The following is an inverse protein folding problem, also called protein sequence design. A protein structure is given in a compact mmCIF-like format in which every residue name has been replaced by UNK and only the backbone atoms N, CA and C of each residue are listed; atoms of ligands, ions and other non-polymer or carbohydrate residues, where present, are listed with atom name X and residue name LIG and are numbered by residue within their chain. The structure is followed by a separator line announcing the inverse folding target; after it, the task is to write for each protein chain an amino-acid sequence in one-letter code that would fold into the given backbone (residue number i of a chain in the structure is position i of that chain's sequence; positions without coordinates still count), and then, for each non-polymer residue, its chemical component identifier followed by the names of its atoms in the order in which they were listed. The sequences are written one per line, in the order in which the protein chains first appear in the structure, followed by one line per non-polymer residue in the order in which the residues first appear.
data_IF_529438061696
#
_entry.id   IF_529438061696
#
_cell.length_a   1.000
_cell.length_b   1.000
_cell.length_c   1.000
_cell.angle_alpha   90.00
_cell.angle_beta   90.00
_cell.angle_gamma   90.00
#
_symmetry.space_group_name_H-M   'P 1'
#
loop_
_entity.id
_entity.type
_entity.pdbx_description
1 polymer ?
#
# COMPACT_ATOMS: atom_id res chain seq x y z
N UNK A 1 -16.35 4.16 5.92
CA UNK A 1 -16.28 2.71 5.87
C UNK A 1 -16.64 2.36 4.29
N UNK A 2 -18.40 2.37 3.93
CA UNK A 2 -18.27 1.99 2.85
C UNK A 2 -17.29 2.50 1.44
N UNK A 3 -16.90 3.79 1.53
CA UNK A 3 -15.88 4.04 -0.11
C UNK A 3 -14.78 3.82 0.22
N UNK A 4 -14.17 3.07 1.57
CA UNK A 4 -12.96 2.52 1.47
C UNK A 4 -12.65 1.16 0.89
N UNK A 5 -13.96 0.60 1.87
CA UNK A 5 -14.30 -0.84 0.84
C UNK A 5 -14.38 -0.75 -0.87
N UNK A 6 -15.12 0.01 -1.31
CA UNK A 6 -15.29 0.25 -2.65
C UNK A 6 -14.14 0.17 -3.28
N UNK A 7 -13.05 1.34 -2.46
CA UNK A 7 -11.50 1.27 -3.10
C UNK A 7 -10.94 -0.05 -3.16
N UNK A 8 -10.95 -0.91 -2.21
CA UNK A 8 -10.16 -1.85 -2.00
C UNK A 8 -10.55 -2.65 -3.00
N UNK A 9 -11.85 -3.09 -3.29
CA UNK A 9 -12.56 -3.89 -4.27
C UNK A 9 -12.01 -3.09 -5.61
N UNK A 10 -12.38 -2.51 -5.98
CA UNK A 10 -11.63 -1.86 -7.43
C UNK A 10 -10.27 -2.33 -7.62
N UNK A 11 -9.24 -1.59 -6.45
CA UNK A 11 -8.48 -1.76 -6.53
C UNK A 11 -7.97 -3.40 -6.47
N UNK A 12 -8.33 -4.24 -6.24
CA UNK A 12 -8.22 -5.57 -6.22
C UNK A 12 -8.82 -6.46 -7.34
N UNK A 13 -10.03 -5.69 -7.90
CA UNK A 13 -10.47 -5.94 -9.06
C UNK A 13 -9.68 -5.88 -10.41
N UNK A 14 -9.01 -4.48 -10.45
CA UNK A 14 -8.10 -4.10 -11.38
C UNK A 14 -6.49 -5.04 -11.56
N UNK A 15 -6.90 -5.60 -10.93
CA UNK A 15 -5.06 -6.57 -11.15
C UNK A 15 -5.36 -7.53 -11.77
N UNK A 16 -4.59 -7.71 -13.03
CA UNK A 16 -4.27 -8.63 -13.94
C UNK A 16 -3.79 -9.85 -12.96
N UNK A 17 -4.09 -10.97 -13.62
CA UNK A 17 -4.23 -12.78 -13.04
C UNK A 17 -3.05 -12.78 -12.33
N UNK A 18 -1.47 -12.37 -12.87
CA UNK A 18 -0.39 -12.38 -12.72
C UNK A 18 -0.41 -11.80 -11.32
N UNK A 19 -0.80 -10.66 -11.23
CA UNK A 19 -0.13 -9.46 -10.20
C UNK A 19 -1.31 -9.70 -8.95
N UNK A 20 -2.49 -10.83 -9.07
CA UNK A 20 -3.30 -10.93 -7.91
C UNK A 20 -2.37 -12.12 -7.60
N UNK A 21 -2.13 -13.03 -8.13
CA UNK A 21 -1.49 -14.17 -7.22
C UNK A 21 0.08 -14.07 -6.67
N UNK A 22 0.97 -12.92 -7.34
CA UNK A 22 1.67 -12.21 -6.64
C UNK A 22 1.37 -11.31 -5.38
N UNK A 23 0.11 -10.78 -5.32
CA UNK A 23 -0.66 -10.10 -4.35
C UNK A 23 -1.13 -11.05 -3.51
N UNK A 24 -1.44 -12.49 -3.79
CA UNK A 24 -2.05 -13.61 -2.60
C UNK A 24 -0.53 -13.69 -2.40
N UNK A 25 0.57 -14.49 -2.52
CA UNK A 25 1.18 -15.23 -2.37
C UNK A 25 1.88 -14.29 -1.42
N UNK A 26 2.31 -13.11 -1.68
CA UNK A 26 3.08 -12.28 -0.91
C UNK A 26 2.46 -11.66 0.63
N UNK A 27 0.85 -11.64 0.15
CA UNK A 27 -0.11 -11.22 1.69
C UNK A 27 0.16 -12.41 2.55
N UNK A 28 0.51 -13.86 1.58
CA UNK A 28 0.14 -15.53 2.93
C UNK A 28 1.64 -15.19 3.51
N UNK A 29 2.70 -15.01 3.00
CA UNK A 29 3.86 -15.36 3.29
C UNK A 29 3.74 -14.02 4.72
N UNK A 30 3.45 -12.90 4.13
CA UNK A 30 4.30 -11.69 5.67
C UNK A 30 2.81 -11.70 6.40
N UNK A 31 1.66 -12.01 6.66
CA UNK A 31 0.60 -12.20 7.67
C UNK A 31 -0.08 -13.18 7.95
N UNK A 32 0.31 -14.97 7.37
CA UNK A 32 0.10 -16.06 7.50
C UNK A 32 0.54 -16.77 8.09
N UNK A 33 1.92 -17.04 7.29
CA UNK A 33 3.10 -17.54 7.77
C UNK A 33 4.66 -16.76 8.35
N UNK A 34 3.67 -15.42 8.91
CA UNK A 34 5.08 -14.70 9.65
C UNK A 34 6.28 -14.80 9.22
N UNK A 35 6.33 -14.70 8.03
CA UNK A 35 7.87 -14.31 7.24
C UNK A 35 7.98 -12.50 7.57
N UNK A 36 8.63 -12.06 7.57
CA UNK A 36 9.05 -10.44 7.62
C UNK A 36 9.56 -10.11 6.96
N UNK A 37 10.18 -10.09 5.58
CA UNK A 37 10.39 -9.87 4.34
C UNK A 37 10.19 -10.55 3.26
N UNK A 38 9.99 -9.97 1.81
CA UNK A 38 9.57 -10.65 0.71
C UNK A 38 10.26 -9.82 -0.40
N UNK A 39 10.85 -10.75 -1.09
CA UNK A 39 11.13 -9.81 -2.17
C UNK A 39 10.49 -10.02 -3.50
N UNK A 40 10.38 -9.17 -4.41
CA UNK A 40 9.39 -9.82 -5.73
C UNK A 40 10.43 -8.89 -7.35
N UNK A 41 10.27 -9.89 -7.71
CA UNK A 41 11.56 -9.52 -8.80
C UNK A 41 11.39 -9.70 -10.60
N UNK A 42 9.94 -9.76 -10.71
CA UNK A 42 9.44 -9.50 -11.74
C UNK A 42 10.10 -8.81 -13.18
N UNK A 43 10.06 -8.72 -14.34
CA UNK A 43 11.09 -7.77 -15.18
C UNK A 43 10.32 -6.42 -14.88
N UNK A 44 10.95 -5.75 -15.57
CA UNK A 44 10.87 -4.38 -16.13
C UNK A 44 9.51 -3.93 -16.64
N UNK A 45 8.51 -3.02 -16.49
CA UNK A 45 7.02 -2.70 -16.71
C UNK A 45 6.21 -3.75 -16.34
N UNK A 46 6.26 -4.77 -15.53
CA UNK A 46 5.08 -5.84 -15.32
C UNK A 46 4.38 -5.15 -14.25
N UNK A 47 4.78 -4.19 -13.64
CA UNK A 47 3.88 -3.58 -12.55
C UNK A 47 4.22 -3.85 -11.36
N UNK A 48 4.99 -3.80 -10.72
CA UNK A 48 5.56 -3.80 -9.35
C UNK A 48 4.82 -2.84 -8.46
N UNK A 49 5.02 -1.93 -8.64
CA UNK A 49 3.99 -0.50 -8.29
C UNK A 49 2.51 -1.44 -7.98
N UNK A 50 2.29 -1.70 -9.12
CA UNK A 50 0.87 -1.91 -8.94
C UNK A 50 0.46 -3.25 -7.92
N UNK A 51 1.47 -4.01 -8.31
CA UNK A 51 1.17 -5.51 -6.85
C UNK A 51 1.49 -4.67 -5.70
N UNK A 52 2.20 -3.71 -5.46
CA UNK A 52 2.51 -2.95 -4.45
C UNK A 52 0.94 -2.81 -3.88
N UNK A 53 0.21 -1.56 -5.02
CA UNK A 53 -0.53 -1.02 -4.60
C UNK A 53 -2.11 -2.24 -3.96
N UNK A 54 -2.10 -3.00 -4.69
CA UNK A 54 -2.93 -4.21 -4.45
C UNK A 54 -2.20 -4.95 -2.88
N UNK A 55 -1.55 -5.21 -2.62
CA UNK A 55 -0.94 -5.41 -1.64
C UNK A 55 -1.49 -4.44 -0.03
N UNK A 56 -1.08 -3.39 -0.51
CA UNK A 56 -1.61 -2.47 0.45
C UNK A 56 -3.09 -2.17 0.69
N UNK A 57 -3.72 -2.33 -0.43
CA UNK A 57 -4.93 -2.66 0.28
C UNK A 57 -5.56 -3.97 0.52
N UNK A 58 -5.46 -4.69 -0.28
CA UNK A 58 -5.10 -6.17 0.64
C UNK A 58 -4.79 -6.53 2.45
N UNK A 59 -3.64 -5.70 2.67
CA UNK A 59 -3.47 -5.49 4.02
C UNK A 59 -3.96 -4.58 5.09
N UNK A 60 -4.52 -3.50 4.35
CA UNK A 60 -5.00 -2.19 5.03
C UNK A 60 -6.86 -2.70 5.17
N UNK A 61 -7.38 -3.84 4.25
CA UNK A 61 -8.55 -4.50 4.62
C UNK A 61 -8.46 -5.47 6.11
N UNK A 62 -7.56 -6.47 6.23
CA UNK A 62 -7.36 -7.20 6.93
C UNK A 62 -6.84 -5.88 8.54
N UNK A 63 -6.88 -4.82 8.32
CA UNK A 63 -5.83 -3.87 9.51
C UNK A 63 -7.43 -3.99 9.97
N UNK A 64 -6.69 -4.31 11.63
CA UNK A 64 -8.25 -3.90 12.86
C UNK A 64 -7.62 -3.20 13.57
N UNK A 65 -7.66 -1.45 13.12
CA UNK A 65 -7.52 -0.62 14.83
C UNK A 65 -7.56 -1.26 16.09
N UNK A 66 -6.66 -0.40 16.89
CA UNK A 66 -6.38 -0.80 18.22
C UNK A 66 -5.92 -0.22 18.66
N UNK A 67 -5.98 0.13 20.25
CA UNK A 67 -5.72 1.23 21.22
C UNK A 67 -4.26 1.71 21.03
N UNK A 68 -3.50 0.57 20.98
CA UNK A 68 -1.54 0.25 20.92
C UNK A 68 -1.23 0.66 19.08
N UNK A 69 -2.40 0.73 18.35
CA UNK A 69 -1.94 0.64 16.96
C UNK A 69 -3.14 1.48 16.21
N UNK A 70 -3.52 2.70 16.05
CA UNK A 70 -4.73 3.34 15.29
C UNK A 70 -4.45 3.76 14.06
N UNK A 71 -2.98 3.67 13.52
CA UNK A 71 -2.88 3.63 11.96
C UNK A 71 -2.70 2.85 11.28
N UNK A 72 -2.94 2.37 9.67
CA UNK A 72 -1.76 1.81 9.12
C UNK A 72 -0.43 2.80 8.56
N UNK A 73 0.87 2.04 8.93
CA UNK A 73 1.85 3.34 8.23
C UNK A 73 2.57 2.08 6.95
N UNK A 74 2.94 3.07 6.33
CA UNK A 74 3.79 2.61 5.08
C UNK A 74 4.51 3.71 5.04
N UNK A 75 6.25 2.56 4.45
CA UNK A 75 7.20 3.56 4.02
C UNK A 75 7.53 3.57 3.15
N UNK A 76 7.74 3.90 1.63
CA UNK A 76 8.44 3.90 1.11
C UNK A 76 9.61 4.61 0.19
N UNK A 77 10.48 3.95 -0.22
CA UNK A 77 12.14 4.43 -0.12
C UNK A 77 12.32 4.22 -1.94
N UNK A 78 12.66 5.13 -2.18
CA UNK A 78 12.97 5.48 -4.08
C UNK A 78 14.26 6.15 -3.89
N UNK A 79 15.19 6.15 -4.66
CA UNK A 79 16.46 6.42 -5.44
C UNK A 79 16.40 8.07 -5.50
N UNK A 80 14.78 8.39 -6.12
CA UNK A 80 14.57 9.10 -7.05
C UNK A 80 13.63 10.07 -6.55
N UNK A 81 13.44 11.03 -6.29
CA UNK A 81 12.26 11.90 -5.48
C UNK A 81 11.32 12.13 -6.99
N UNK A 82 11.94 12.48 -7.91
CA UNK A 82 10.95 12.99 -8.96
C UNK A 82 9.93 11.30 -9.24
N UNK A 83 10.65 10.21 -9.24
CA UNK A 83 9.58 9.08 -9.28
C UNK A 83 9.11 8.56 -8.41
N UNK A 84 9.71 8.90 -7.07
CA UNK A 84 8.65 8.64 -5.63
C UNK A 84 7.32 9.74 -5.90
N UNK A 85 7.51 10.58 -6.36
CA UNK A 85 6.57 11.11 -6.28
C UNK A 85 5.33 11.00 -7.75
N UNK A 86 5.68 10.29 -8.86
CA UNK A 86 4.84 9.89 -9.25
C UNK A 86 4.46 8.26 -9.15
N UNK A 87 5.41 7.45 -8.17
CA UNK A 87 4.53 6.06 -7.97
C UNK A 87 3.70 5.95 -6.63
N UNK A 88 3.86 7.36 -5.64
CA UNK A 88 3.35 7.58 -4.51
C UNK A 88 1.71 7.60 -4.68
N UNK A 89 1.59 8.38 -6.13
CA UNK A 89 0.15 8.75 -7.01
C UNK A 89 -0.08 7.01 -7.14
N UNK A 90 0.51 6.30 -7.68
CA UNK A 90 0.19 5.14 -8.08
C UNK A 90 -0.25 4.48 -6.91
N UNK A 91 0.47 4.32 -5.63
CA UNK A 91 0.38 3.23 -4.41
C UNK A 91 -0.65 3.94 -3.70
N UNK A 92 -1.06 4.97 -3.85
CA UNK A 92 -2.82 5.41 -3.14
C UNK A 92 -3.36 4.52 -3.35
N UNK A 93 -4.08 3.77 -3.02
CA UNK A 93 -5.18 3.33 -3.13
C UNK A 93 -7.01 3.82 -2.99
N UNK A 94 -6.48 4.86 -2.13
CA UNK A 94 -7.77 5.39 -1.39
C UNK A 94 -8.23 6.48 -2.19
N UNK A 95 -7.21 7.36 -3.27
CA UNK A 95 -7.61 8.09 -4.31
C UNK A 95 -7.44 9.41 -3.25
N UNK A 96 -7.55 9.48 -1.95
CA UNK A 96 -7.43 10.33 -0.98
C UNK A 96 -6.10 10.76 -0.71
N UNK A 97 -5.68 12.50 -1.03
CA UNK A 97 -4.31 13.34 -0.70
C UNK A 97 -4.06 13.28 0.41
N UNK A 98 -5.20 13.03 1.22
CA UNK A 98 -4.66 13.55 2.94
C UNK A 98 -3.80 12.65 3.69
N UNK A 99 -3.36 11.18 2.74
CA UNK A 99 -3.24 9.77 3.31
C UNK A 99 -1.83 9.83 3.26
N UNK A 100 -1.52 11.04 2.40
CA UNK A 100 -0.14 10.88 2.04
C UNK A 100 0.90 12.19 2.84
N UNK A 101 1.71 11.35 3.68
CA UNK A 101 2.88 12.55 4.02
C UNK A 101 3.60 12.86 4.05
N UNK A 102 3.98 14.33 3.33
CA UNK A 102 5.16 14.08 2.25
C UNK A 102 5.53 15.90 3.82
N UNK A 103 6.98 15.62 4.01
CA UNK A 103 7.58 16.13 4.31
C UNK A 103 8.52 17.11 3.04
N UNK A 104 8.19 18.28 2.69
CA UNK A 104 8.97 19.49 1.63
C UNK A 104 10.44 18.96 1.78
N UNK A 105 10.59 19.04 2.71
CA UNK A 105 12.50 19.01 3.36
C UNK A 105 13.19 17.71 3.09
N UNK A 106 12.29 16.21 3.56
CA UNK A 106 13.19 15.28 2.69
C UNK A 106 13.52 14.86 1.86
N UNK A 107 14.84 14.86 1.63
CA UNK A 107 15.58 14.37 0.84
C UNK A 107 15.90 13.02 0.66
N UNK A 108 14.96 11.51 0.33
CA UNK A 108 15.12 10.09 -0.09
C UNK A 108 14.19 9.45 0.95
N UNK A 109 13.16 9.94 1.56
CA UNK A 109 12.29 9.50 2.31
C UNK A 109 10.56 9.88 2.46
N UNK A 110 9.72 8.92 1.83
CA UNK A 110 8.19 9.16 1.93
C UNK A 110 7.69 8.11 2.63
N UNK A 111 6.50 8.64 3.40
CA UNK A 111 5.42 7.78 4.08
C UNK A 111 4.04 7.88 3.52
N UNK A 112 3.50 7.08 3.32
CA UNK A 112 2.00 6.89 3.68
C UNK A 112 1.21 6.96 4.58
N UNK A 113 0.15 7.46 5.63
CA UNK A 113 -0.08 7.38 7.12
C UNK A 113 -1.62 7.32 6.80
N UNK A 114 -2.23 6.19 6.83
CA UNK A 114 -3.64 5.85 6.59
C UNK A 114 -4.13 6.32 7.88
N UNK A 115 -4.94 7.12 8.01
CA UNK A 115 -5.86 7.31 9.41
C UNK A 115 -7.12 7.54 9.72
N UNK A 116 -7.83 6.05 10.82
CA UNK A 116 -8.98 6.27 10.72
C UNK A 116 -9.40 7.14 11.89
N UNK A 117 -10.61 7.64 11.85
CA UNK A 117 -11.22 8.89 12.66
C UNK A 117 -12.25 7.73 13.20
N UNK A 118 -12.05 7.23 14.20
CA UNK A 118 -12.94 6.73 15.64
C UNK A 118 -13.85 7.80 15.98
N UNK A 119 -14.83 7.69 15.42
CA UNK A 119 -16.40 8.53 16.08
C UNK A 119 -16.68 7.98 17.66
N UNK A 120 -16.19 8.84 18.37
CA UNK A 120 -17.01 8.46 19.85
C UNK A 120 -18.37 8.35 19.44
#
# INVERSE_FOLDING_TARGET
MKLIDEKIKETLNGLKDFQSKTVDYVFEQLYLKNRNKMLVADEVGLGKTIVAKGLLAKAFKTFKPSCSKRTFNVIYICSNQTLAKQNLKKLNFTGNSNVVDYSIDDDRITSLAYIFYLKA
#
